data_IF_637023183725
#
_entry.id   IF_637023183725
#
_cell.length_a   1.000
_cell.length_b   1.000
_cell.length_c   1.000
_cell.angle_alpha   90.00
_cell.angle_beta   90.00
_cell.angle_gamma   90.00
#
_symmetry.space_group_name_H-M   'P 1'
#
loop_
_entity.id
_entity.type
_entity.pdbx_description
1 polymer ?
#
# COMPACT_ATOMS: atom_id res chain seq x y z
N UNK A 1 14.88 -1.85 -30.39
CA UNK A 1 16.23 -2.40 -30.88
C UNK A 1 16.00 -4.15 -30.86
N UNK A 2 15.81 -4.63 -31.85
CA UNK A 2 15.08 -6.47 -31.64
C UNK A 2 16.81 -6.96 -31.54
N UNK A 3 16.88 -7.28 -31.03
CA UNK A 3 18.33 -8.03 -30.80
C UNK A 3 17.74 -9.30 -31.39
N UNK A 4 18.79 -10.17 -32.07
CA UNK A 4 19.12 -11.24 -32.42
C UNK A 4 19.00 -12.03 -31.79
N UNK A 5 17.55 -12.83 -31.16
CA UNK A 5 17.89 -13.90 -30.21
C UNK A 5 18.14 -14.97 -30.64
N UNK A 6 18.36 -15.54 -31.95
CA UNK A 6 18.38 -16.54 -32.45
C UNK A 6 19.95 -17.49 -32.17
N UNK A 7 20.80 -16.57 -31.47
CA UNK A 7 22.34 -17.11 -32.14
C UNK A 7 22.78 -17.34 -30.35
N UNK A 8 21.78 -17.12 -29.11
CA UNK A 8 22.65 -17.21 -27.80
C UNK A 8 22.43 -18.33 -27.62
N UNK A 9 23.17 -19.07 -26.51
CA UNK A 9 22.94 -20.17 -25.85
C UNK A 9 21.73 -20.34 -24.31
N UNK A 10 21.28 -20.93 -23.80
CA UNK A 10 20.08 -20.74 -22.70
C UNK A 10 20.43 -20.39 -21.59
N UNK A 11 21.86 -20.96 -21.70
CA UNK A 11 23.24 -20.11 -20.56
C UNK A 11 23.41 -18.80 -20.60
N UNK A 12 23.53 -18.15 -21.78
CA UNK A 12 24.06 -16.99 -21.88
C UNK A 12 22.37 -15.88 -21.70
N UNK A 13 21.41 -16.67 -22.24
CA UNK A 13 20.46 -15.69 -21.94
C UNK A 13 19.98 -15.79 -20.64
N UNK A 14 20.30 -16.55 -19.95
CA UNK A 14 19.79 -16.84 -18.01
C UNK A 14 20.68 -15.94 -17.72
N UNK A 15 21.84 -15.56 -17.99
CA UNK A 15 22.53 -14.83 -17.40
C UNK A 15 22.38 -13.17 -17.57
N UNK A 16 22.06 -12.81 -19.18
CA UNK A 16 21.82 -11.72 -19.20
C UNK A 16 20.52 -11.02 -18.91
N UNK A 17 19.35 -12.50 -18.68
CA UNK A 17 18.38 -11.85 -17.93
C UNK A 17 18.51 -11.25 -16.76
N UNK A 18 19.39 -12.60 -15.78
CA UNK A 18 19.69 -11.84 -14.24
C UNK A 18 20.91 -10.73 -14.62
N UNK A 19 21.56 -10.55 -15.55
CA UNK A 19 22.56 -8.93 -15.26
C UNK A 19 20.99 -8.02 -15.47
N UNK A 20 20.34 -8.22 -16.16
CA UNK A 20 19.41 -7.07 -16.36
C UNK A 20 18.59 -6.73 -15.81
N UNK A 21 18.19 -7.88 -14.48
CA UNK A 21 17.36 -7.82 -13.36
C UNK A 21 18.15 -7.28 -12.29
N UNK A 22 19.30 -7.52 -12.28
CA UNK A 22 19.95 -6.52 -11.20
C UNK A 22 20.21 -5.30 -11.40
N UNK A 23 20.71 -5.30 -12.25
CA UNK A 23 20.42 -3.50 -12.84
C UNK A 23 19.35 -2.80 -12.88
N UNK A 24 18.33 -3.57 -13.10
CA UNK A 24 16.97 -2.91 -12.84
C UNK A 24 16.57 -2.83 -11.22
N UNK A 25 16.71 -3.58 -10.59
CA UNK A 25 16.60 -3.59 -9.20
C UNK A 25 17.75 -2.87 -8.29
N UNK A 26 18.39 -2.38 -8.78
CA UNK A 26 19.46 -0.97 -8.44
C UNK A 26 19.00 0.20 -8.86
N UNK A 27 18.31 0.05 -9.51
CA UNK A 27 17.48 1.69 -10.15
C UNK A 27 15.85 2.10 -9.46
N UNK A 28 15.15 0.80 -9.17
CA UNK A 28 14.03 1.02 -8.60
C UNK A 28 13.54 0.39 -6.99
N UNK A 29 14.40 0.26 -6.54
CA UNK A 29 14.47 -0.91 -4.98
C UNK A 29 14.02 0.26 -4.34
N UNK A 30 13.19 0.25 -3.39
CA UNK A 30 12.62 1.47 -2.52
C UNK A 30 14.19 1.55 -1.24
N UNK A 31 14.55 2.45 -0.87
CA UNK A 31 15.53 2.78 0.37
C UNK A 31 15.30 1.96 1.37
N UNK A 32 14.02 1.85 1.73
CA UNK A 32 13.49 1.64 3.14
C UNK A 32 13.43 -0.04 2.49
N UNK A 33 13.64 -0.40 3.80
CA UNK A 33 13.22 -1.92 3.94
C UNK A 33 12.64 -2.11 5.43
N UNK A 34 12.57 -1.61 5.87
CA UNK A 34 11.88 -1.68 7.44
C UNK A 34 10.56 -1.07 7.45
N UNK A 35 9.51 -1.31 8.31
CA UNK A 35 8.28 -1.05 8.76
C UNK A 35 8.13 0.29 8.67
N UNK A 36 6.96 0.85 8.14
CA UNK A 36 6.41 2.27 8.32
C UNK A 36 5.29 2.54 9.42
N UNK A 37 5.23 2.74 10.29
CA UNK A 37 4.51 2.62 11.75
C UNK A 37 4.54 4.46 12.02
N UNK A 38 3.57 5.44 12.20
CA UNK A 38 3.62 6.83 12.86
C UNK A 38 4.20 7.61 12.04
N UNK A 39 4.56 7.61 10.64
CA UNK A 39 5.49 8.59 9.70
C UNK A 39 6.63 7.97 9.86
N UNK A 40 7.31 6.79 10.63
CA UNK A 40 8.77 6.51 10.95
C UNK A 40 8.86 5.44 10.07
N UNK A 41 10.15 5.25 9.84
CA UNK A 41 10.98 3.70 9.50
C UNK A 41 11.35 3.13 10.65
N UNK A 42 10.86 2.01 10.62
CA UNK A 42 11.05 1.46 12.34
C UNK A 42 11.47 -0.21 11.97
N UNK A 43 12.84 -0.79 12.49
CA UNK A 43 12.85 -2.11 12.85
C UNK A 43 11.55 -3.08 13.81
N UNK A 44 11.23 -4.35 12.80
CA UNK A 44 10.40 -4.96 13.57
C UNK A 44 10.99 -5.04 15.18
N UNK A 45 10.21 -5.41 15.84
CA UNK A 45 10.29 -6.23 17.65
C UNK A 45 11.39 -6.80 17.82
N UNK A 46 11.33 -8.08 16.55
CA UNK A 46 11.98 -8.74 16.82
C UNK A 46 13.39 -8.70 16.50
N UNK A 47 13.59 -7.66 15.02
CA UNK A 47 14.55 -7.52 14.46
C UNK A 47 14.81 -8.75 13.47
N UNK A 48 13.91 -9.85 13.36
CA UNK A 48 13.85 -10.30 12.43
C UNK A 48 13.42 -9.84 10.49
N UNK A 49 14.30 -10.51 9.78
CA UNK A 49 13.89 -10.15 8.77
C UNK A 49 13.51 -11.72 7.21
N UNK A 50 13.09 -10.84 6.82
CA UNK A 50 12.72 -12.29 5.08
C UNK A 50 13.21 -11.60 4.04
N UNK A 51 13.13 -12.18 2.98
CA UNK A 51 14.09 -12.08 1.61
C UNK A 51 12.47 -12.32 0.84
N UNK A 52 12.41 -11.40 -0.52
CA UNK A 52 11.96 -11.32 -1.29
C UNK A 52 12.67 -11.75 -2.36
N UNK A 53 12.23 -12.15 -3.33
CA UNK A 53 12.51 -13.22 -4.38
C UNK A 53 12.03 -12.87 -5.85
N UNK A 54 12.84 -12.25 -6.52
CA UNK A 54 12.67 -12.31 -8.18
C UNK A 54 12.32 -13.35 -8.51
N UNK A 55 10.99 -13.88 -8.96
CA UNK A 55 10.52 -15.27 -9.30
C UNK A 55 10.92 -15.41 -11.05
N UNK A 56 11.22 -14.36 -11.67
CA UNK A 56 12.26 -14.77 -12.76
C UNK A 56 13.10 -15.47 -12.68
N UNK A 57 14.47 -15.37 -11.56
CA UNK A 57 15.62 -15.37 -11.30
C UNK A 57 15.92 -16.58 -10.10
N UNK A 58 15.20 -16.21 -9.42
CA UNK A 58 15.32 -17.10 -7.70
C UNK A 58 16.11 -16.12 -7.11
N UNK A 59 16.82 -14.80 -7.55
CA UNK A 59 18.01 -14.08 -6.34
C UNK A 59 16.58 -13.42 -5.47
N UNK A 60 17.26 -13.04 -4.56
CA UNK A 60 17.03 -12.41 -3.30
C UNK A 60 17.17 -10.81 -4.44
N UNK A 61 16.06 -10.00 -3.82
CA UNK A 61 15.61 -9.23 -4.27
C UNK A 61 16.24 -7.97 -3.31
N UNK A 62 15.58 -8.28 -1.72
CA UNK A 62 15.71 -7.49 -0.99
C UNK A 62 15.46 -7.95 0.54
N UNK A 63 15.79 -7.66 1.28
CA UNK A 63 15.74 -8.54 2.91
C UNK A 63 15.02 -6.96 3.54
N UNK A 64 13.41 -8.01 3.65
CA UNK A 64 12.51 -6.92 4.60
C UNK A 64 12.67 -7.37 5.75
N UNK A 65 12.13 -6.24 7.20
CA UNK A 65 11.73 -6.56 8.42
C UNK A 65 10.27 -7.50 8.49
N UNK A 66 10.51 -8.46 9.28
CA UNK A 66 9.56 -9.51 9.65
C UNK A 66 8.60 -8.72 10.88
N UNK A 67 7.30 -7.87 10.76
CA UNK A 67 6.32 -7.92 11.44
C UNK A 67 5.82 -8.62 12.24
N UNK A 68 5.64 -8.91 13.34
CA UNK A 68 5.14 -9.37 14.59
C UNK A 68 3.60 -9.17 15.17
N UNK A 69 3.07 -9.43 16.35
CA UNK A 69 2.06 -8.98 16.76
C UNK A 69 2.00 -7.85 17.37
N UNK A 70 3.49 -7.64 18.35
CA UNK A 70 3.65 -6.29 19.22
C UNK A 70 4.23 -5.43 17.70
N UNK A 71 4.41 -5.27 16.27
CA UNK A 71 4.36 -4.36 15.58
C UNK A 71 3.59 -4.03 15.40
N UNK A 72 2.27 -4.44 15.13
CA UNK A 72 0.87 -4.57 14.50
C UNK A 72 0.15 -4.17 15.74
N UNK A 73 0.47 -3.82 17.20
CA UNK A 73 0.01 -3.32 18.26
C UNK A 73 0.52 -1.65 18.05
N UNK A 74 1.93 -1.83 17.87
CA UNK A 74 2.49 -0.51 17.52
C UNK A 74 1.70 0.26 16.40
N UNK A 75 1.47 -0.30 15.39
CA UNK A 75 0.91 0.29 14.16
C UNK A 75 -0.77 0.62 14.25
N UNK A 76 -1.57 -0.23 15.33
CA UNK A 76 -2.89 0.14 15.48
C UNK A 76 -2.48 1.64 16.36
N UNK A 77 -1.94 1.75 17.49
CA UNK A 77 -2.03 2.54 18.29
C UNK A 77 -1.44 3.87 17.77
N UNK A 78 -0.08 3.89 16.59
CA UNK A 78 -0.30 4.67 16.18
C UNK A 78 -1.09 5.76 14.95
N UNK A 79 -1.66 4.47 14.69
CA UNK A 79 -3.20 4.81 13.44
C UNK A 79 -4.06 5.72 14.37
N UNK A 80 -4.66 4.98 15.66
CA UNK A 80 -5.22 5.53 16.64
C UNK A 80 -4.84 7.22 16.74
N UNK A 81 -3.84 7.30 17.67
CA UNK A 81 -3.17 8.35 17.51
C UNK A 81 -3.58 9.52 16.41
N UNK A 82 -2.78 9.69 15.41
CA UNK A 82 -3.25 9.82 14.03
C UNK A 82 -4.39 10.01 14.03
N UNK A 83 -5.50 8.88 13.79
CA UNK A 83 -6.70 9.78 13.82
C UNK A 83 -6.90 10.33 14.69
N UNK A 84 -7.33 10.47 15.88
CA UNK A 84 -7.93 11.13 16.94
C UNK A 84 -7.14 12.78 17.12
N UNK A 85 -5.93 13.02 17.07
CA UNK A 85 -5.48 14.49 17.19
C UNK A 85 -5.37 14.68 15.63
N UNK A 86 -5.18 14.28 14.45
CA UNK A 86 -5.12 15.02 12.96
C UNK A 86 -5.92 14.61 12.17
N UNK A 87 -6.67 13.17 11.77
CA UNK A 87 -6.76 12.37 10.77
C UNK A 87 -8.46 13.24 10.66
N UNK A 88 -9.34 12.94 12.25
CA UNK A 88 -10.52 13.21 12.28
C UNK A 88 -11.03 14.78 11.95
N UNK A 89 -9.97 15.52 12.15
CA UNK A 89 -10.10 16.95 11.81
C UNK A 89 -9.93 17.19 10.04
N UNK A 90 -9.28 16.47 9.39
CA UNK A 90 -9.49 16.46 7.72
C UNK A 90 -11.04 16.70 7.27
N UNK A 91 -11.26 17.79 6.33
CA UNK A 91 -12.08 18.11 5.59
C UNK A 91 -12.21 17.02 4.58
N UNK A 92 -13.35 17.27 4.00
CA UNK A 92 -13.77 16.57 2.91
C UNK A 92 -12.44 16.93 1.52
N UNK A 93 -12.19 18.51 1.82
CA UNK A 93 -11.11 19.08 0.51
C UNK A 93 -10.04 18.45 0.88
N UNK A 94 -9.31 18.54 2.11
CA UNK A 94 -8.40 17.86 2.75
C UNK A 94 -7.68 16.33 2.60
N UNK A 95 -8.84 15.84 2.48
CA UNK A 95 -8.65 14.21 2.31
C UNK A 95 -8.64 14.08 0.49
N UNK A 96 -9.44 15.00 0.01
CA UNK A 96 -9.35 15.21 -1.84
C UNK A 96 -7.71 15.28 -2.31
N UNK A 97 -7.69 16.88 -1.86
CA UNK A 97 -6.29 17.49 -1.80
C UNK A 97 -5.13 15.95 -1.88
N UNK A 98 -5.00 15.20 -0.36
CA UNK A 98 -4.25 13.93 -0.22
C UNK A 98 -4.39 13.14 -1.16
N UNK A 99 -5.44 13.02 -1.62
CA UNK A 99 -5.40 11.31 -2.74
C UNK A 99 -5.22 11.98 -4.31
N UNK A 100 -5.22 13.58 -4.30
CA UNK A 100 -4.64 13.99 -5.76
C UNK A 100 -3.28 13.83 -5.44
N UNK A 101 -2.65 14.06 -4.63
CA UNK A 101 -1.24 14.03 -4.49
C UNK A 101 -0.69 12.75 -4.43
N UNK A 102 -1.50 11.61 -3.47
CA UNK A 102 -1.06 10.20 -3.73
C UNK A 102 -1.21 9.91 -5.32
N UNK A 103 -1.78 9.87 -6.08
CA UNK A 103 -2.18 9.94 -7.52
C UNK A 103 -1.18 10.62 -8.45
N UNK A 104 -0.68 11.72 -7.98
CA UNK A 104 0.28 12.28 -9.13
C UNK A 104 1.65 11.95 -8.63
N UNK A 105 1.87 11.63 -7.60
CA UNK A 105 3.26 10.78 -7.21
C UNK A 105 3.31 9.26 -7.65
N UNK A 106 2.38 8.74 -7.96
CA UNK A 106 2.27 7.56 -8.78
C UNK A 106 2.50 7.66 -9.96
N UNK A 107 2.02 8.25 -10.87
CA UNK A 107 2.01 8.84 -11.97
C UNK A 107 3.42 9.32 -12.69
N UNK A 108 3.92 10.31 -11.63
CA UNK A 108 5.09 10.82 -11.61
C UNK A 108 6.05 9.97 -11.63
N UNK A 109 5.88 8.22 -11.24
CA UNK A 109 7.24 7.63 -10.97
C UNK A 109 6.04 6.06 -11.90
N UNK A 110 5.75 6.36 -12.33
CA UNK A 110 5.11 5.49 -13.15
C UNK A 110 5.80 4.13 -13.43
N UNK A 111 6.50 4.54 -14.01
CA UNK A 111 7.58 3.44 -15.05
C UNK A 111 8.15 2.36 -14.00
N UNK A 112 9.04 3.42 -12.83
CA UNK A 112 9.74 2.79 -11.93
C UNK A 112 8.92 1.72 -10.89
N UNK A 113 7.93 2.09 -10.54
CA UNK A 113 6.47 1.50 -10.05
C UNK A 113 6.69 -0.32 -10.72
N UNK A 114 6.07 0.15 -12.33
CA UNK A 114 5.93 -0.61 -12.99
C UNK A 114 7.08 -1.87 -13.50
N UNK A 115 8.24 -0.75 -13.58
CA UNK A 115 9.20 -2.20 -13.21
C UNK A 115 9.72 -2.70 -11.84
N UNK A 116 9.33 -2.27 -10.79
CA UNK A 116 9.54 -3.00 -9.88
C UNK A 116 8.54 -3.95 -9.39
N UNK A 117 7.52 -3.80 -9.79
CA UNK A 117 6.22 -4.42 -9.81
C UNK A 117 6.40 -6.00 -10.39
N UNK A 118 6.97 -5.54 -11.90
CA UNK A 118 7.53 -6.97 -12.56
C UNK A 118 8.73 -7.64 -12.02
N UNK A 119 9.55 -6.54 -11.44
CA UNK A 119 10.80 -7.67 -10.30
C UNK A 119 10.03 -8.22 -9.11
N UNK A 120 9.01 -7.75 -8.25
CA UNK A 120 8.89 -8.34 -7.30
C UNK A 120 7.92 -9.46 -7.25
N UNK A 121 6.94 -9.34 -8.18
CA UNK A 121 5.69 -10.37 -8.45
C UNK A 121 5.84 -10.91 -10.29
N UNK A 122 6.53 -10.49 -10.79
CA UNK A 122 7.08 -11.49 -11.96
C UNK A 122 6.11 -11.36 -13.19
N UNK A 123 5.15 -9.94 -12.93
CA UNK A 123 4.06 -10.28 -14.25
C UNK A 123 4.64 -9.42 -15.40
N UNK A 124 4.29 -9.40 -16.36
CA UNK A 124 4.70 -8.58 -17.99
C UNK A 124 4.82 -7.12 -17.37
N UNK A 125 5.96 -6.63 -17.96
CA UNK A 125 6.02 -4.91 -17.85
C UNK A 125 4.65 -4.48 -18.43
N UNK A 126 4.39 -5.07 -19.60
CA UNK A 126 3.35 -4.26 -19.92
C UNK A 126 1.52 -4.12 -19.01
N UNK A 127 1.25 -5.15 -18.51
CA UNK A 127 0.37 -5.37 -17.82
C UNK A 127 1.07 -4.45 -16.34
N UNK A 128 2.09 -4.40 -15.29
CA UNK A 128 2.72 -3.64 -14.38
C UNK A 128 2.23 -1.80 -14.53
N UNK A 129 2.85 -1.66 -16.47
CA UNK A 129 2.38 -0.43 -16.53
C UNK A 129 0.72 -0.44 -16.79
N UNK A 130 0.32 -0.79 -16.73
CA UNK A 130 -1.58 -0.82 -16.98
C UNK A 130 -1.99 -0.51 -15.29
N UNK A 131 -1.47 -1.15 -14.98
CA UNK A 131 -1.76 -1.22 -13.19
C UNK A 131 -1.10 -0.23 -12.50
N UNK A 132 -0.54 0.78 -13.22
CA UNK A 132 0.46 2.04 -12.83
C UNK A 132 -0.76 2.97 -13.20
N UNK A 133 -1.49 3.04 -14.00
CA UNK A 133 -2.30 3.49 -14.45
C UNK A 133 -3.82 3.62 -14.01
N UNK A 134 -3.91 2.22 -13.45
CA UNK A 134 -5.08 1.90 -12.78
C UNK A 134 -4.86 2.65 -11.22
N UNK A 135 -3.74 2.39 -10.71
CA UNK A 135 -3.76 2.59 -9.25
C UNK A 135 -3.54 4.76 -9.12
N UNK A 136 -3.48 5.15 -10.05
CA UNK A 136 -3.71 6.41 -10.00
C UNK A 136 -5.05 6.96 -10.34
N UNK A 137 -5.33 6.39 -11.22
CA UNK A 137 -7.23 6.38 -11.35
C UNK A 137 -8.18 5.91 -9.92
N UNK A 138 -7.64 4.70 -9.62
CA UNK A 138 -8.51 4.90 -8.12
C UNK A 138 -8.40 5.62 -7.59
N UNK A 139 -6.93 6.30 -7.35
CA UNK A 139 -6.63 7.29 -6.41
C UNK A 139 -7.36 8.84 -6.40
N UNK A 140 -7.22 8.92 -7.63
CA UNK A 140 -8.62 9.90 -8.28
C UNK A 140 -9.67 10.35 -7.75
N UNK A 141 -10.38 8.49 -8.15
CA UNK A 141 -11.86 8.17 -8.27
C UNK A 141 -12.33 8.33 -7.01
N UNK A 142 -11.40 8.31 -6.29
CA UNK A 142 -11.78 8.22 -4.44
C UNK A 142 -11.64 9.75 -4.21
N UNK A 143 -10.13 10.46 -4.36
CA UNK A 143 -10.26 11.89 -4.22
C UNK A 143 -11.75 12.55 -4.52
N UNK A 144 -12.62 12.09 -5.67
CA UNK A 144 -13.74 13.17 -6.71
C UNK A 144 -14.85 12.17 -5.51
N UNK A 145 -14.78 11.34 -5.25
CA UNK A 145 -15.90 10.73 -4.25
C UNK A 145 -16.10 11.25 -2.75
N UNK A 146 -14.70 11.72 -1.69
CA UNK A 146 -14.47 12.25 -0.76
C UNK A 146 -15.77 13.45 -0.41
N UNK A 147 -15.85 14.46 -1.19
CA UNK A 147 -16.79 15.55 -1.10
C UNK A 147 -18.19 15.16 -1.42
N UNK A 148 -18.48 13.83 -1.92
CA UNK A 148 -19.77 13.68 -1.87
C UNK A 148 -20.45 12.15 -1.60
N UNK A 149 -20.02 12.41 -0.02
CA UNK A 149 -20.80 11.27 1.10
C UNK A 149 -22.18 12.34 1.57
N UNK A 150 -23.16 11.64 0.99
CA UNK A 150 -23.93 12.13 1.81
C UNK A 150 -24.79 10.86 2.27
N UNK A 151 -26.02 11.78 3.24
CA UNK A 151 -26.47 10.87 4.53
C UNK A 151 -27.77 10.73 3.55
N UNK A 152 -29.00 10.46 4.21
CA UNK A 152 -30.39 10.27 4.13
C UNK A 152 -31.29 11.08 5.24
N UNK A 153 -31.88 12.12 4.88
CA UNK A 153 -33.20 12.59 5.60
C UNK A 153 -34.47 12.08 5.51
N UNK A 154 -34.97 11.48 6.22
CA UNK A 154 -36.20 10.74 5.97
C UNK A 154 -37.54 11.57 6.76
N UNK A 155 -38.51 12.20 6.35
CA UNK A 155 -39.72 12.77 7.61
C UNK A 155 -40.60 11.22 7.85
N UNK A 156 -40.67 11.32 8.74
CA UNK A 156 -42.01 10.00 9.51
C UNK A 156 -43.23 10.97 9.42
N UNK A 157 -43.24 11.66 10.62
CA UNK A 157 -44.44 12.66 11.05
C UNK A 157 -43.99 14.09 10.93
N UNK A 158 -45.25 15.15 11.45
CA UNK A 158 -44.74 15.94 12.20
C UNK A 158 -43.86 16.59 13.33
N UNK A 159 -43.28 15.15 14.02
CA UNK A 159 -42.96 14.98 15.48
C UNK A 159 -41.52 14.52 15.21
N UNK A 160 -41.15 13.56 13.98
CA UNK A 160 -40.09 12.97 14.25
C UNK A 160 -39.41 13.16 12.96
N UNK A 161 -37.84 13.45 12.35
CA UNK A 161 -36.91 13.37 11.59
C UNK A 161 -35.83 12.19 11.53
N UNK A 162 -35.81 11.58 10.96
CA UNK A 162 -34.56 10.65 11.04
C UNK A 162 -33.41 11.22 9.91
N UNK A 163 -32.94 11.20 10.61
CA UNK A 163 -31.15 11.48 9.66
C UNK A 163 -30.36 9.68 9.61
N UNK A 164 -29.51 9.48 8.36
CA UNK A 164 -28.40 8.57 8.53
C UNK A 164 -27.11 9.65 8.31
N UNK A 165 -26.36 9.96 9.22
CA UNK A 165 -24.82 10.22 9.00
C UNK A 165 -24.06 9.27 8.83
N UNK A 166 -23.28 9.67 8.03
CA UNK A 166 -21.80 8.41 7.43
C UNK A 166 -20.82 9.09 8.35
N UNK A 167 -20.18 8.22 9.64
CA UNK A 167 -19.10 8.56 9.85
C UNK A 167 -17.83 7.27 9.96
N UNK A 168 -16.66 7.86 9.41
CA UNK A 168 -15.70 6.67 9.79
C UNK A 168 -15.76 6.04 10.30
N UNK A 169 -14.75 4.58 10.85
CA UNK A 169 -14.74 4.06 11.23
C UNK A 169 -13.60 3.92 12.63
N UNK A 170 -12.78 5.08 12.23
CA UNK A 170 -11.46 5.14 12.62
C UNK A 170 -10.26 4.10 12.13
N UNK A 171 -9.91 3.03 12.83
CA UNK A 171 -8.62 2.24 12.25
C UNK A 171 -8.98 0.97 11.79
N UNK A 172 -8.76 0.95 10.40
CA UNK A 172 -9.16 -0.59 9.55
C UNK A 172 -7.62 -0.85 9.53
N UNK A 173 -8.09 -2.34 9.32
CA UNK A 173 -7.29 -3.19 8.80
C UNK A 173 -7.06 -3.80 7.08
N UNK A 174 -6.03 -3.59 6.74
CA UNK A 174 -5.82 -3.87 5.13
C UNK A 174 -4.89 -5.36 5.17
N UNK A 175 -5.39 -6.09 4.66
CA UNK A 175 -4.17 -7.22 3.92
C UNK A 175 -4.24 -7.70 1.99
N UNK A 176 -2.97 -7.26 1.44
CA UNK A 176 -3.11 -7.57 0.48
C UNK A 176 -2.59 -8.64 -0.18
N UNK A 177 -2.75 -9.03 -1.34
CA UNK A 177 -2.27 -10.24 -1.84
C UNK A 177 -1.53 -9.98 -2.67
N UNK A 178 -0.70 -10.72 -3.55
CA UNK A 178 0.77 -10.64 -3.82
C UNK A 178 -0.05 -10.95 -5.53
N UNK A 179 -1.13 -11.14 -5.94
CA UNK A 179 -1.14 -10.80 -7.64
C UNK A 179 -1.08 -9.17 -8.02
N UNK A 180 -1.92 -8.40 -7.45
CA UNK A 180 -1.60 -7.15 -7.89
C UNK A 180 -1.75 -6.14 -6.64
N UNK A 181 -0.23 -6.06 -6.29
CA UNK A 181 0.30 -5.62 -5.22
C UNK A 181 -0.14 -3.81 -4.83
N UNK A 182 0.51 -3.08 -5.56
CA UNK A 182 0.24 -1.81 -5.82
C UNK A 182 -1.44 -1.65 -5.60
N UNK A 183 -2.22 -1.86 -7.14
CA UNK A 183 -3.47 -2.09 -7.04
C UNK A 183 -4.39 -2.54 -6.12
N UNK A 184 -3.56 -3.62 -5.76
CA UNK A 184 -4.81 -4.13 -4.52
C UNK A 184 -5.23 -3.01 -3.79
N UNK A 185 -3.83 -2.52 -3.60
CA UNK A 185 -3.58 -1.41 -2.30
C UNK A 185 -4.34 -0.21 -2.46
N UNK A 186 -4.53 0.46 -3.53
CA UNK A 186 -4.76 1.43 -4.04
C UNK A 186 -6.31 1.64 -4.12
N UNK A 187 -6.67 0.17 -4.00
CA UNK A 187 -8.64 -0.37 -4.41
C UNK A 187 -8.93 -0.29 -2.40
N UNK A 188 -7.83 -0.03 -1.87
CA UNK A 188 -8.30 -0.50 -0.32
C UNK A 188 -7.98 0.88 -0.01
N UNK A 189 -7.02 1.00 -0.01
CA UNK A 189 -6.60 3.02 0.53
C UNK A 189 -7.12 3.50 0.10
N UNK A 190 -7.76 4.05 -1.07
CA UNK A 190 -8.14 5.00 -1.87
C UNK A 190 -9.75 5.44 -0.94
N UNK A 191 -10.85 4.65 -0.76
CA UNK A 191 -12.16 4.49 -0.17
C UNK A 191 -11.49 4.87 1.10
N UNK A 192 -11.07 4.07 2.16
CA UNK A 192 -10.62 4.00 3.66
C UNK A 192 -10.29 5.40 4.14
N UNK A 193 -9.31 6.26 2.90
CA UNK A 193 -8.60 7.59 3.13
C UNK A 193 -9.68 8.43 2.83
N UNK A 194 -10.41 8.28 1.87
CA UNK A 194 -11.85 9.52 1.16
C UNK A 194 -12.65 9.11 2.55
N UNK A 195 -13.18 8.18 3.05
CA UNK A 195 -13.97 8.02 3.31
C UNK A 195 -13.35 8.62 5.33
N UNK A 196 -12.22 8.91 5.37
CA UNK A 196 -11.86 9.46 6.73
C UNK A 196 -11.00 8.56 7.94
N UNK A 197 -10.72 7.41 7.34
CA UNK A 197 -10.18 6.39 8.17
C UNK A 197 -8.92 6.33 8.04
N UNK A 198 -7.84 5.98 9.24
CA UNK A 198 -6.58 5.53 9.11
C UNK A 198 -6.43 4.13 9.31
N UNK A 199 -5.33 3.76 8.67
CA UNK A 199 -4.96 2.73 7.96
C UNK A 199 -3.86 1.75 8.52
N UNK A 200 -3.98 0.42 8.89
CA UNK A 200 -2.47 -0.36 8.92
C UNK A 200 -2.62 -1.59 8.07
N UNK A 201 -1.80 -1.82 7.22
CA UNK A 201 -2.33 -2.05 6.08
C UNK A 201 -0.79 -3.63 5.78
N UNK A 202 -1.10 -4.56 5.81
CA UNK A 202 -0.54 -5.38 5.60
C UNK A 202 -0.08 -5.98 4.29
N UNK A 203 1.04 -6.11 3.08
CA UNK A 203 1.02 -6.86 2.10
C UNK A 203 1.29 -7.89 1.91
N UNK A 204 1.23 -8.43 0.72
CA UNK A 204 1.72 -10.15 1.11
C UNK A 204 3.13 -10.25 0.89
N UNK A 205 3.74 -11.42 1.52
CA UNK A 205 4.99 -11.86 1.90
C UNK A 205 5.57 -11.65 0.44
N UNK A 206 5.56 -12.37 -0.22
CA UNK A 206 6.06 -12.21 -2.07
C UNK A 206 5.95 -10.96 -2.23
N UNK A 207 5.56 -9.67 -2.21
CA UNK A 207 5.67 -8.88 -3.06
C UNK A 207 5.30 -7.39 -2.10
N UNK A 208 5.96 -6.95 -1.11
CA UNK A 208 5.88 -6.16 -0.13
C UNK A 208 6.55 -4.45 -0.90
N UNK A 209 7.38 -4.61 -1.74
CA UNK A 209 8.36 -3.48 -2.02
C UNK A 209 7.55 -2.64 -2.85
N UNK A 210 6.82 -2.89 -3.50
CA UNK A 210 5.41 -1.60 -4.42
C UNK A 210 5.19 -0.99 -3.20
N UNK A 211 4.51 -1.54 -2.40
CA UNK A 211 3.86 -0.71 -1.48
C UNK A 211 4.95 0.20 -0.59
N UNK A 212 5.98 -0.50 -0.03
CA UNK A 212 6.93 0.40 0.83
C UNK A 212 7.50 1.63 0.14
N UNK A 213 7.44 1.33 -1.36
CA UNK A 213 7.78 2.64 -2.20
C UNK A 213 6.74 3.33 -2.45
N UNK A 214 5.52 3.30 -2.16
CA UNK A 214 4.47 4.13 -2.13
C UNK A 214 4.64 5.10 -0.95
N UNK A 215 4.96 4.33 0.48
CA UNK A 215 4.97 5.25 1.34
C UNK A 215 6.39 6.16 1.50
N UNK A 216 7.70 5.66 0.73
CA UNK A 216 8.48 6.51 0.50
C UNK A 216 8.34 7.82 -0.87
N UNK A 217 7.27 7.78 -1.53
CA UNK A 217 7.11 8.35 -2.75
C UNK A 217 5.77 9.59 -1.99
N UNK A 218 5.27 9.24 -0.88
CA UNK A 218 4.09 10.16 -0.03
C UNK A 218 4.30 10.22 1.32
N UNK A 219 5.32 10.10 1.69
CA UNK A 219 5.72 10.40 3.54
C UNK A 219 5.27 11.89 3.93
N UNK A 220 5.45 12.57 2.84
CA UNK A 220 4.66 14.29 2.88
C UNK A 220 3.85 14.42 2.26
N UNK A 221 3.26 13.73 2.25
CA UNK A 221 1.48 13.87 1.62
C UNK A 221 0.63 13.18 2.35
N UNK A 222 1.18 12.16 2.98
CA UNK A 222 0.16 11.59 3.82
C UNK A 222 0.82 11.94 5.32
N UNK A 223 -0.21 12.12 6.28
CA UNK A 223 -0.23 12.45 7.80
C UNK A 223 0.24 11.75 8.45
N UNK A 224 1.80 11.84 9.19
CA UNK A 224 1.76 10.35 10.02
C UNK A 224 1.31 9.67 10.63
N UNK A 225 1.21 8.45 11.04
CA UNK A 225 0.41 7.64 11.18
C UNK A 225 -0.91 7.46 10.39
N UNK A 226 -1.50 8.01 9.52
CA UNK A 226 -2.62 7.83 8.71
C UNK A 226 -2.69 6.76 8.35
N UNK A 227 -1.27 6.53 7.61
CA UNK A 227 -0.90 4.70 7.12
C UNK A 227 0.01 4.60 7.29
N UNK A 228 -0.07 3.04 7.62
CA UNK A 228 1.06 2.04 8.43
C UNK A 228 1.36 1.00 7.76
N UNK A 229 2.23 0.81 7.60
CA UNK A 229 2.72 -0.61 6.73
C UNK A 229 3.17 -1.24 7.53
N UNK A 230 2.97 -2.77 7.80
CA UNK A 230 3.64 -3.68 8.67
C UNK A 230 3.71 -5.04 7.49
N UNK A 231 4.87 -5.70 7.17
CA UNK A 231 5.62 -6.34 6.41
C UNK A 231 5.38 -7.96 7.35
N UNK A 232 5.13 -8.73 6.78
CA UNK A 232 5.48 -10.11 7.64
C UNK A 232 4.48 -10.84 7.09
N UNK A 233 4.87 -12.08 8.07
CA UNK A 233 3.78 -13.58 6.93
C UNK A 233 2.60 -13.16 8.01
N UNK A 234 1.50 -14.61 7.03
CA UNK A 234 -0.03 -14.29 7.35
C UNK A 234 -0.48 -14.96 9.14
N UNK A 235 0.47 -16.01 9.54
CA UNK A 235 0.06 -15.98 11.10
C UNK A 235 0.95 -15.35 11.85
N UNK A 236 2.02 -13.97 11.91
CA UNK A 236 2.60 -13.72 12.34
C UNK A 236 2.39 -11.79 12.36
N UNK A 237 1.76 -11.14 11.51
CA UNK A 237 1.46 -10.25 11.77
C UNK A 237 0.00 -10.22 10.73
N UNK A 238 -0.43 -11.22 9.77
CA UNK A 238 -1.62 -10.77 9.33
C UNK A 238 -2.77 -11.24 10.46
N UNK A 239 -2.69 -12.39 11.04
CA UNK A 239 -3.66 -13.21 12.16
C UNK A 239 -3.82 -12.08 13.30
N UNK A 240 -2.85 -11.31 13.65
CA UNK A 240 -2.62 -10.60 14.56
C UNK A 240 -3.56 -9.39 14.31
N UNK A 241 -3.58 -8.83 13.30
CA UNK A 241 -4.01 -7.54 12.69
C UNK A 241 -5.87 -7.96 12.22
N UNK A 242 -5.67 -9.01 12.07
CA UNK A 242 -7.05 -9.46 12.03
C UNK A 242 -8.16 -9.72 13.16
N UNK A 243 -7.37 -9.98 14.15
CA UNK A 243 -8.07 -10.20 15.71
C UNK A 243 -7.89 -9.12 16.23
N UNK A 244 -7.53 -7.68 15.94
CA UNK A 244 -6.78 -6.92 16.46
C UNK A 244 -8.12 -6.07 17.31
N UNK A 245 -8.55 -6.05 18.62
CA UNK A 245 -9.73 -5.14 19.04
C UNK A 245 -9.96 -3.59 18.83
N UNK A 246 -8.73 -3.52 18.56
CA UNK A 246 -8.38 -1.43 17.59
C UNK A 246 -8.53 -1.64 16.58
N UNK A 247 -8.72 -2.24 15.42
CA UNK A 247 -9.39 -3.00 14.24
C UNK A 247 -10.81 -2.95 13.69
N UNK A 248 -11.69 -1.77 13.40
CA UNK A 248 -12.81 -1.60 13.03
C UNK A 248 -13.68 -2.02 12.32
N UNK A 249 -12.84 -2.41 11.32
CA UNK A 249 -13.07 -3.10 10.11
C UNK A 249 -11.89 -3.66 9.12
N UNK A 250 -11.85 -4.49 8.70
CA UNK A 250 -10.89 -5.94 7.97
C UNK A 250 -11.22 -5.51 6.22
N UNK A 251 -10.17 -5.50 5.87
CA UNK A 251 -10.37 -5.46 4.53
C UNK A 251 -8.91 -6.36 3.58
N UNK A 252 -9.59 -7.39 2.50
CA UNK A 252 -8.82 -8.68 2.43
C UNK A 252 -9.21 -8.99 0.83
#
# INVERSE_FOLDING_TARGET
MSLDDSAQSPAERKSAIKQRHEQTASEVLPEHRELYVGGEWVHSASGETFDTVDPTTGETLASVQAGNAEDIDRAVAAAWDAYDDVYSGYSDADRQAMLEAMADRVEAKAEEFARLESLDNGKPITEARIDMTLVADHFRYFAGIARSHEGRTKGTNDSRHVQTLREPYGVVGQIIPWNFPLLMAAWKLGPALAAGNAVVLKPAEETPLSILKLMEETEDVVPDGVVNVVTGFGPDAGEPLSNHDGIRKLAF
#
